data_IF_365472609432
#
_entry.id   IF_365472609432
#
_cell.length_a   1.000
_cell.length_b   1.000
_cell.length_c   1.000
_cell.angle_alpha   90.00
_cell.angle_beta   90.00
_cell.angle_gamma   90.00
#
_symmetry.space_group_name_H-M   'P 1'
#
loop_
_entity.id
_entity.type
_entity.pdbx_description
1 polymer ?
#
# COMPACT_ATOMS: atom_id res chain seq x y z
N UNK A 1 4.42 -22.88 -47.12
CA UNK A 1 3.37 -23.61 -45.85
C UNK A 1 4.47 -22.98 -44.88
N UNK A 2 4.81 -21.74 -43.93
CA UNK A 2 5.80 -21.22 -43.73
C UNK A 2 5.87 -22.19 -42.07
N UNK A 3 7.13 -22.87 -41.88
CA UNK A 3 7.28 -23.69 -40.81
C UNK A 3 7.06 -22.60 -39.36
N UNK A 4 6.28 -22.78 -38.57
CA UNK A 4 6.72 -21.85 -37.48
C UNK A 4 7.52 -22.93 -36.50
N UNK A 5 8.79 -22.26 -36.69
CA UNK A 5 9.66 -22.60 -35.67
C UNK A 5 9.01 -22.25 -34.05
N UNK A 6 9.36 -24.17 -33.24
CA UNK A 6 8.69 -23.78 -31.82
C UNK A 6 9.83 -23.29 -31.01
N UNK A 7 10.71 -22.11 -31.05
CA UNK A 7 11.19 -21.70 -30.72
C UNK A 7 10.73 -21.35 -29.17
N UNK A 8 11.05 -22.25 -28.11
CA UNK A 8 10.47 -21.62 -26.58
C UNK A 8 11.67 -20.98 -25.97
N UNK A 9 11.04 -19.66 -25.85
CA UNK A 9 12.01 -18.76 -25.17
C UNK A 9 12.47 -18.97 -23.94
N UNK A 10 13.76 -18.56 -23.80
CA UNK A 10 14.61 -19.34 -22.64
C UNK A 10 14.33 -17.81 -21.85
N UNK A 11 13.81 -18.59 -20.67
CA UNK A 11 13.59 -17.33 -19.64
C UNK A 11 14.50 -17.66 -18.68
N UNK A 12 15.27 -16.35 -18.59
CA UNK A 12 15.88 -16.20 -16.53
C UNK A 12 15.01 -16.37 -15.82
N UNK A 13 15.51 -17.13 -14.80
CA UNK A 13 15.15 -17.06 -13.22
C UNK A 13 14.67 -15.73 -12.53
N UNK A 14 13.43 -15.20 -12.00
CA UNK A 14 12.85 -13.82 -11.97
C UNK A 14 13.10 -14.12 -10.61
N UNK A 15 14.13 -13.09 -10.52
CA UNK A 15 14.27 -12.33 -8.67
C UNK A 15 13.37 -12.01 -8.40
N UNK A 16 12.55 -12.31 -7.54
CA UNK A 16 11.34 -12.03 -6.83
C UNK A 16 11.44 -10.55 -6.14
N UNK A 17 12.83 -11.03 -5.23
CA UNK A 17 13.34 -9.36 -4.39
C UNK A 17 13.34 -8.09 -5.12
N UNK A 18 14.10 -8.44 -6.88
CA UNK A 18 14.07 -7.31 -7.54
C UNK A 18 12.78 -6.55 -7.99
N UNK A 19 11.31 -7.40 -7.55
CA UNK A 19 10.29 -6.99 -8.56
C UNK A 19 9.32 -6.52 -7.35
N UNK A 20 9.52 -6.96 -6.20
CA UNK A 20 8.53 -6.55 -4.76
C UNK A 20 9.36 -5.55 -4.19
N UNK A 21 8.64 -4.46 -3.57
CA UNK A 21 8.90 -3.31 -2.92
C UNK A 21 9.33 -3.60 -1.62
N UNK A 22 10.75 -3.34 -1.16
CA UNK A 22 11.20 -3.52 0.13
C UNK A 22 10.49 -3.33 1.07
N UNK A 23 10.47 -5.17 2.37
CA UNK A 23 9.74 -5.25 2.97
C UNK A 23 9.90 -5.51 4.40
N UNK A 24 9.99 -5.16 5.26
CA UNK A 24 10.18 -5.79 6.88
C UNK A 24 8.73 -6.17 7.46
N UNK A 25 9.24 -7.60 8.02
CA UNK A 25 7.95 -8.19 8.76
C UNK A 25 7.18 -8.30 8.20
N UNK A 26 6.78 -8.39 6.79
CA UNK A 26 5.78 -9.13 5.99
C UNK A 26 5.01 -7.69 5.48
N UNK A 27 5.33 -6.74 6.03
CA UNK A 27 4.70 -5.64 5.53
C UNK A 27 5.53 -4.48 4.82
N UNK A 28 5.18 -3.85 3.67
CA UNK A 28 6.09 -3.04 2.95
C UNK A 28 6.69 -1.55 3.86
N UNK A 29 7.81 -1.23 3.57
CA UNK A 29 8.46 -0.53 4.25
C UNK A 29 7.53 0.87 4.90
N UNK A 30 6.92 1.22 3.90
CA UNK A 30 5.80 2.53 3.77
C UNK A 30 4.95 2.56 5.29
N UNK A 31 4.30 1.05 5.14
CA UNK A 31 3.31 0.50 6.11
C UNK A 31 4.17 0.46 7.51
N UNK A 32 5.90 0.06 7.70
CA UNK A 32 6.41 0.21 9.00
C UNK A 32 6.57 1.42 9.34
N UNK A 33 6.81 2.58 8.75
CA UNK A 33 7.37 3.77 8.58
C UNK A 33 6.00 4.37 9.55
N UNK A 34 4.79 3.99 8.71
CA UNK A 34 3.68 4.46 9.24
C UNK A 34 3.35 4.39 11.00
N UNK A 35 3.21 2.77 11.00
CA UNK A 35 3.37 2.25 12.86
C UNK A 35 4.29 2.85 13.23
N UNK A 36 5.61 2.95 13.05
CA UNK A 36 6.82 3.92 13.97
C UNK A 36 5.97 5.28 14.25
N UNK A 37 5.83 5.73 13.09
CA UNK A 37 5.43 7.62 13.02
C UNK A 37 3.61 7.34 13.62
N UNK A 38 3.06 6.87 13.59
CA UNK A 38 1.59 7.15 14.49
C UNK A 38 2.36 6.64 15.99
N UNK A 39 2.72 5.55 16.02
CA UNK A 39 2.70 5.06 18.17
C UNK A 39 4.03 6.12 18.00
N UNK A 40 4.92 6.54 17.78
CA UNK A 40 5.69 7.64 18.42
C UNK A 40 4.64 9.13 18.56
N UNK A 41 3.99 9.72 17.70
CA UNK A 41 3.78 10.78 17.77
C UNK A 41 2.43 10.66 19.26
N UNK A 42 1.96 9.59 18.78
CA UNK A 42 0.42 9.40 20.08
C UNK A 42 1.28 9.24 21.06
N UNK A 43 2.60 8.58 21.44
CA UNK A 43 3.38 9.07 22.96
C UNK A 43 3.79 10.12 23.19
N UNK A 44 3.87 10.92 22.30
CA UNK A 44 3.75 12.61 22.11
C UNK A 44 2.93 13.06 23.01
N UNK A 45 2.18 13.03 22.55
CA UNK A 45 0.43 14.02 22.47
C UNK A 45 -0.02 13.19 23.72
N UNK A 46 0.23 11.73 24.10
CA UNK A 46 -0.54 11.34 25.37
C UNK A 46 0.30 10.95 26.13
N UNK A 47 1.32 11.31 26.44
CA UNK A 47 2.78 10.88 27.02
C UNK A 47 2.23 9.90 27.83
N UNK A 48 1.91 8.80 27.38
CA UNK A 48 1.54 7.99 28.45
C UNK A 48 2.35 6.66 27.67
N UNK A 49 2.50 5.38 28.45
CA UNK A 49 3.02 4.18 27.85
C UNK A 49 1.66 3.29 26.92
N UNK A 50 0.41 3.59 27.44
CA UNK A 50 -0.46 3.13 27.12
C UNK A 50 -0.28 3.15 24.82
N UNK A 51 0.06 4.36 24.66
CA UNK A 51 0.28 4.33 23.33
C UNK A 51 1.22 3.92 22.53
N UNK A 52 1.72 2.87 23.45
CA UNK A 52 2.43 1.81 22.61
C UNK A 52 1.48 0.38 22.20
N UNK A 53 0.50 0.59 22.79
CA UNK A 53 -0.32 -0.04 21.72
C UNK A 53 -0.89 -0.17 20.63
N UNK A 54 -0.93 1.10 20.00
CA UNK A 54 -0.84 1.72 18.67
C UNK A 54 -0.51 1.18 17.58
N UNK A 55 1.23 0.24 18.19
CA UNK A 55 2.30 -0.30 17.45
C UNK A 55 1.49 -1.76 16.72
N UNK A 56 0.87 -2.53 17.50
CA UNK A 56 0.50 -3.80 17.59
C UNK A 56 -0.97 -3.89 16.42
N UNK A 57 -2.06 -3.24 17.22
CA UNK A 57 -3.15 -2.61 16.38
C UNK A 57 -2.86 -1.88 15.27
N UNK A 58 -2.21 -0.85 14.91
CA UNK A 58 -1.88 -0.73 13.45
C UNK A 58 -1.19 -1.83 12.34
N UNK A 59 0.02 -2.49 13.24
CA UNK A 59 0.61 -3.64 12.32
C UNK A 59 -0.34 -4.38 12.12
N UNK A 60 -1.36 -4.69 13.03
CA UNK A 60 -2.12 -5.60 12.45
C UNK A 60 -3.00 -5.62 11.36
N UNK A 61 -3.80 -3.98 11.07
CA UNK A 61 -4.49 -3.40 10.15
C UNK A 61 -3.77 -3.36 9.02
N UNK A 62 -3.11 -2.88 8.97
CA UNK A 62 -2.29 -2.51 7.76
C UNK A 62 -1.08 -3.78 7.19
N UNK A 63 -1.05 -5.16 7.86
CA UNK A 63 -0.63 -6.45 7.70
C UNK A 63 -2.02 -7.16 7.10
N UNK A 64 -2.93 -6.94 7.36
CA UNK A 64 -4.50 -7.31 6.72
C UNK A 64 -4.89 -6.68 5.63
N UNK A 65 -4.71 -5.41 5.10
CA UNK A 65 -4.70 -4.44 4.51
C UNK A 65 -3.32 -4.72 2.74
N UNK A 66 -2.80 -4.91 3.40
CA UNK A 66 -1.27 -5.50 2.63
C UNK A 66 -1.19 -6.91 2.07
N UNK A 67 -1.84 -7.58 2.80
CA UNK A 67 -2.20 -9.13 2.82
C UNK A 67 -3.55 -8.95 1.34
N UNK A 68 -3.95 -8.10 1.10
CA UNK A 68 -4.66 -8.40 -0.28
C UNK A 68 -3.98 -7.77 -1.24
N UNK A 69 -3.31 -6.16 -1.30
CA UNK A 69 -2.43 -5.96 -1.94
C UNK A 69 -1.05 -4.66 -1.36
N UNK A 70 -0.19 -5.11 -1.34
CA UNK A 70 0.77 -4.52 -0.99
C UNK A 70 1.29 -3.20 -1.36
N UNK A 71 0.39 -2.54 -2.61
CA UNK A 71 0.66 -1.58 -3.30
C UNK A 71 -0.15 -0.71 -2.30
N UNK A 72 -1.35 -1.04 -1.41
CA UNK A 72 -2.09 -0.36 -0.96
C UNK A 72 -2.62 0.69 -0.43
N UNK A 73 -1.15 1.17 0.03
CA UNK A 73 -0.87 2.37 0.43
C UNK A 73 -0.18 3.33 -0.93
N UNK A 74 0.43 3.07 -1.10
CA UNK A 74 0.93 3.92 -2.71
C UNK A 74 -0.43 4.51 -3.91
N UNK A 75 -0.99 3.22 -3.94
CA UNK A 75 -2.71 3.61 -4.65
C UNK A 75 -3.37 4.51 -4.02
N UNK A 76 -3.52 4.11 -2.17
CA UNK A 76 -4.52 5.55 -1.49
C UNK A 76 -4.05 6.38 -1.50
N UNK A 77 -2.57 7.01 -1.48
CA UNK A 77 -1.80 8.32 -1.64
C UNK A 77 -1.99 9.01 -3.56
N UNK A 78 -1.91 8.05 -4.22
CA UNK A 78 -1.81 8.60 -5.44
C UNK A 78 -3.60 8.67 -5.56
N UNK A 79 -4.57 7.76 -5.40
CA UNK A 79 -5.97 8.41 -5.34
C UNK A 79 -6.36 9.26 -4.82
N UNK A 80 -5.62 9.85 -3.49
CA UNK A 80 -5.90 10.85 -2.84
C UNK A 80 -5.32 11.77 -3.24
N UNK A 81 -4.27 12.09 -4.00
CA UNK A 81 -3.55 13.31 -4.93
C UNK A 81 -4.42 13.25 -6.32
N UNK A 82 -4.63 12.70 -7.23
CA UNK A 82 -4.41 12.58 -8.43
C UNK A 82 -6.33 12.57 -8.55
N UNK A 83 -7.08 11.75 -7.90
CA UNK A 83 -8.54 11.50 -8.00
C UNK A 83 -9.27 12.40 -6.97
N UNK A 84 -9.21 13.77 -6.08
CA UNK A 84 -9.53 13.83 -5.28
C UNK A 84 -11.20 14.02 -5.50
N UNK A 85 -12.07 13.78 -4.31
CA UNK A 85 -13.12 13.41 -4.54
C UNK A 85 -13.84 14.42 -4.69
N UNK A 86 -15.35 14.75 -5.38
CA UNK A 86 -16.08 15.06 -5.74
C UNK A 86 -17.67 15.26 -4.16
N UNK A 87 -17.90 16.55 -4.28
CA UNK A 87 -19.16 16.77 -3.13
C UNK A 87 -20.38 15.80 -3.11
N UNK A 88 -20.38 15.76 -4.63
CA UNK A 88 -21.31 15.39 -5.30
C UNK A 88 -21.13 14.06 -5.39
N UNK A 89 -19.98 13.51 -5.46
CA UNK A 89 -19.71 11.70 -5.77
C UNK A 89 -20.79 11.07 -5.01
N UNK A 90 -20.90 11.09 -3.89
CA UNK A 90 -22.43 10.09 -3.17
C UNK A 90 -23.47 10.06 -3.94
N UNK A 91 -23.93 10.96 -4.26
CA UNK A 91 -25.32 11.31 -5.52
C UNK A 91 -25.00 10.45 -6.88
N UNK A 92 -23.97 10.94 -7.33
CA UNK A 92 -23.75 10.72 -9.14
C UNK A 92 -22.80 9.53 -8.81
N UNK A 93 -21.87 8.40 -7.77
CA UNK A 93 -21.31 7.17 -8.02
C UNK A 93 -20.26 7.92 -8.92
N UNK A 94 -19.96 8.88 -9.34
CA UNK A 94 -18.91 9.06 -9.93
C UNK A 94 -18.07 10.63 -9.59
N UNK A 95 -17.13 10.92 -9.96
CA UNK A 95 -16.76 12.55 -9.74
C UNK A 95 -16.86 13.59 -10.78
N UNK A 96 -17.24 14.18 -10.95
CA UNK A 96 -17.57 15.34 -11.63
C UNK A 96 -16.73 16.04 -11.96
N UNK A 97 -16.64 16.53 -13.57
CA UNK A 97 -15.18 16.94 -14.20
C UNK A 97 -15.62 18.51 -14.14
N UNK A 98 -16.62 19.08 -13.68
CA UNK A 98 -16.64 20.19 -13.14
C UNK A 98 -16.05 21.02 -12.34
N UNK A 99 -15.37 21.89 -12.07
CA UNK A 99 -14.72 22.82 -10.91
C UNK A 99 -16.05 22.89 -9.62
#
# INVERSE_FOLDING_TARGET
MAELSDDTPHLTPLVIGLTRPPMMWGIPLSAFYLIIGATLIAFLVTTSFWAATIAPAAYLALFALTSRDIRILDLAQVAGRRTPGTPNKLFWGTNSYGP
#
